data_IF_554320800152
#
_entry.id   IF_554320800152
#
_cell.length_a   1.000
_cell.length_b   1.000
_cell.length_c   1.000
_cell.angle_alpha   90.00
_cell.angle_beta   90.00
_cell.angle_gamma   90.00
#
_symmetry.space_group_name_H-M   'P 1'
#
loop_
_entity.id
_entity.type
_entity.pdbx_description
1 polymer ?
#
# COMPACT_ATOMS: atom_id res chain seq x y z
N UNK A 1 7.24 -37.54 5.72
CA UNK A 1 6.60 -36.49 5.68
C UNK A 1 7.81 -35.67 5.53
N UNK A 2 7.78 -34.67 4.51
CA UNK A 2 9.02 -33.86 4.26
C UNK A 2 8.30 -32.65 5.15
N UNK A 3 9.37 -32.08 6.18
CA UNK A 3 8.67 -30.54 6.44
C UNK A 3 8.61 -29.57 5.88
N UNK A 4 7.44 -29.40 5.71
CA UNK A 4 6.96 -27.68 5.53
C UNK A 4 7.65 -26.61 6.47
N UNK A 5 8.53 -26.33 6.17
CA UNK A 5 9.50 -25.13 6.89
C UNK A 5 8.37 -23.49 6.54
N UNK A 6 7.42 -23.12 7.67
CA UNK A 6 6.78 -22.42 7.07
C UNK A 6 7.90 -21.01 7.30
N UNK A 7 7.19 -19.73 6.17
CA UNK A 7 7.88 -18.82 5.90
C UNK A 7 8.17 -18.26 7.28
N UNK A 8 9.23 -17.63 8.23
CA UNK A 8 8.77 -16.62 8.84
C UNK A 8 8.56 -15.46 8.53
N UNK A 9 8.16 -14.49 9.53
CA UNK A 9 7.17 -13.06 9.90
C UNK A 9 8.63 -12.11 8.72
N UNK A 10 9.27 -12.37 8.59
CA UNK A 10 11.02 -11.76 8.56
C UNK A 10 11.04 -12.15 7.05
N UNK A 11 11.27 -13.55 6.72
CA UNK A 11 10.74 -13.89 5.61
C UNK A 11 9.90 -13.41 4.30
N UNK A 12 8.67 -13.49 5.30
CA UNK A 12 8.11 -13.03 4.18
C UNK A 12 7.31 -11.80 4.09
N UNK A 13 7.92 -10.65 4.71
CA UNK A 13 8.26 -9.19 4.69
C UNK A 13 9.17 -8.96 3.31
N UNK A 14 10.76 -9.69 3.80
CA UNK A 14 11.71 -9.45 2.54
C UNK A 14 11.08 -10.04 1.45
N UNK A 15 10.55 -11.02 1.23
CA UNK A 15 9.41 -11.37 -0.18
C UNK A 15 8.37 -10.34 -0.75
N UNK A 16 7.85 -9.73 0.48
CA UNK A 16 6.83 -8.84 -0.36
C UNK A 16 7.82 -7.31 -0.43
N UNK A 17 8.73 -6.83 0.20
CA UNK A 17 9.74 -6.02 -0.16
C UNK A 17 10.14 -6.15 -1.55
N UNK A 18 10.46 -6.98 -1.55
CA UNK A 18 11.04 -7.72 -3.27
C UNK A 18 10.33 -7.65 -4.25
N UNK A 19 9.05 -7.67 -3.93
CA UNK A 19 7.99 -7.74 -5.13
C UNK A 19 7.43 -6.63 -5.38
N UNK A 20 7.22 -5.66 -4.35
CA UNK A 20 6.78 -4.44 -4.54
C UNK A 20 8.15 -3.61 -5.27
N UNK A 21 9.06 -4.25 -5.72
CA UNK A 21 9.69 -3.00 -6.37
C UNK A 21 9.57 -3.45 -8.08
N UNK A 22 8.44 -3.90 -8.64
CA UNK A 22 7.80 -3.96 -9.62
C UNK A 22 6.65 -2.98 -9.14
N UNK A 23 6.52 -2.11 -10.24
CA UNK A 23 5.58 -0.99 -10.12
C UNK A 23 3.86 -1.39 -10.55
N UNK A 24 4.18 -2.23 -11.24
CA UNK A 24 2.76 -3.28 -11.49
C UNK A 24 2.18 -3.38 -9.96
N UNK A 25 3.20 -4.50 -9.23
CA UNK A 25 3.05 -5.40 -8.26
C UNK A 25 2.40 -4.14 -6.68
N UNK A 26 3.19 -2.76 -7.14
CA UNK A 26 3.24 -1.66 -5.80
C UNK A 26 1.98 -0.97 -6.03
N UNK A 27 1.32 -0.75 -7.59
CA UNK A 27 0.12 -0.07 -8.25
C UNK A 27 -0.94 -0.97 -7.46
N UNK A 28 -0.84 -2.62 -7.79
CA UNK A 28 -2.04 -3.16 -7.23
C UNK A 28 -2.55 -3.65 -6.11
N UNK A 29 -0.89 -3.37 -5.09
CA UNK A 29 -1.12 -3.57 -3.62
C UNK A 29 -1.63 -2.24 -2.86
N UNK A 30 -1.55 -1.33 -3.63
CA UNK A 30 -2.17 -0.30 -2.83
C UNK A 30 -3.63 0.00 -3.72
N UNK A 31 -4.32 -0.53 -4.66
CA UNK A 31 -5.20 -0.55 -4.89
C UNK A 31 -6.21 -1.76 -4.33
N UNK A 32 -5.97 -2.83 -3.52
CA UNK A 32 -6.85 -3.67 -3.41
C UNK A 32 -6.48 -3.80 -2.01
N UNK A 33 -5.70 -2.28 -1.67
CA UNK A 33 -5.93 -2.25 0.09
C UNK A 33 -6.96 -0.96 -0.17
N UNK A 34 -7.33 0.12 -0.96
CA UNK A 34 -8.42 1.04 -1.19
C UNK A 34 -9.62 -0.07 -1.07
N UNK A 35 -10.00 -0.97 -1.60
CA UNK A 35 -11.01 -2.15 -2.09
C UNK A 35 -11.51 -2.80 -0.56
N UNK A 36 -10.50 -3.51 -0.16
CA UNK A 36 -10.34 -4.12 0.84
C UNK A 36 -10.02 -3.01 2.08
N UNK A 37 -9.67 -2.36 2.51
CA UNK A 37 -9.29 -1.26 3.47
C UNK A 37 -10.27 -1.15 4.38
N UNK A 38 -11.40 -1.18 3.68
CA UNK A 38 -12.24 -0.49 5.07
C UNK A 38 -12.84 -0.91 5.96
N UNK A 39 -12.75 -2.02 6.31
CA UNK A 39 -12.72 -2.69 7.60
C UNK A 39 -11.38 -2.79 8.20
N UNK A 40 -10.65 -2.53 7.86
CA UNK A 40 -9.11 -2.88 8.64
C UNK A 40 -8.70 -1.23 8.79
N UNK A 41 -8.78 -0.72 9.73
CA UNK A 41 -8.01 1.01 10.26
C UNK A 41 -6.57 0.81 9.97
N UNK A 42 -5.95 1.39 9.42
CA UNK A 42 -4.64 1.75 9.10
C UNK A 42 -4.28 0.70 8.18
N UNK A 43 -4.78 -0.67 7.52
CA UNK A 43 -4.42 -0.83 6.41
C UNK A 43 -3.49 -0.48 5.09
N UNK A 44 -4.13 0.92 4.70
CA UNK A 44 -3.47 1.86 3.87
C UNK A 44 -2.19 2.63 3.99
N UNK A 45 -2.53 2.64 5.22
CA UNK A 45 -1.01 3.42 6.09
C UNK A 45 0.51 2.35 5.78
N UNK A 46 0.22 1.04 6.31
CA UNK A 46 0.76 -0.11 6.04
C UNK A 46 1.11 -0.16 4.84
N UNK A 47 -0.10 -0.57 3.83
CA UNK A 47 0.74 -0.87 2.29
C UNK A 47 1.75 0.31 2.04
N UNK A 48 1.13 1.56 1.93
CA UNK A 48 1.94 2.48 1.94
C UNK A 48 3.34 2.72 2.02
N UNK A 49 3.77 2.27 3.00
CA UNK A 49 5.16 2.15 3.69
C UNK A 49 5.77 0.79 3.34
N UNK A 50 5.12 -0.03 2.69
CA UNK A 50 5.58 -1.13 2.23
C UNK A 50 6.11 -1.14 1.10
N UNK A 51 5.27 -0.07 0.39
CA UNK A 51 5.66 0.39 -0.66
C UNK A 51 7.19 1.58 -0.89
N UNK A 52 6.68 2.09 -0.42
CA UNK A 52 7.71 3.33 0.12
C UNK A 52 9.13 2.67 0.95
N UNK A 53 9.26 1.72 1.34
CA UNK A 53 10.15 1.44 1.96
C UNK A 53 10.99 0.24 0.75
N UNK A 54 10.42 -0.56 -0.31
CA UNK A 54 10.65 -0.76 -1.87
C UNK A 54 11.22 0.32 -2.39
N UNK A 55 10.70 1.87 -2.37
CA UNK A 55 11.32 2.42 -3.33
C UNK A 55 12.56 2.98 -3.10
N UNK A 56 12.75 2.92 -1.51
CA UNK A 56 13.75 3.40 -0.98
C UNK A 56 14.80 2.40 -1.17
N UNK A 57 14.60 1.14 -1.16
CA UNK A 57 15.42 -0.01 -1.61
C UNK A 57 16.71 0.54 -2.73
N UNK A 58 15.47 0.57 -3.71
CA UNK A 58 15.68 0.98 -4.92
C UNK A 58 16.66 2.09 -5.33
N UNK A 59 16.63 3.04 -4.31
CA UNK A 59 17.47 4.34 -4.41
C UNK A 59 16.74 4.80 -5.77
N UNK A 60 15.35 4.60 -5.83
CA UNK A 60 14.28 5.53 -6.69
C UNK A 60 13.15 6.79 -5.91
N UNK A 61 13.36 6.55 -5.15
CA UNK A 61 12.06 7.48 -3.99
C UNK A 61 12.80 8.87 -4.04
N UNK A 62 11.96 9.86 -5.04
CA UNK A 62 12.35 11.64 -5.05
C UNK A 62 12.00 11.70 -3.60
N UNK A 63 12.68 13.43 -3.61
CA UNK A 63 12.24 13.70 -2.50
C UNK A 63 11.01 14.96 -2.13
N UNK A 64 10.31 14.89 -3.62
CA UNK A 64 8.90 15.50 -3.41
C UNK A 64 7.82 13.70 -2.88
N UNK A 65 8.07 12.98 -3.88
CA UNK A 65 7.86 11.96 -2.62
C UNK A 65 7.60 12.02 -1.85
N UNK A 66 9.19 11.57 -0.87
CA UNK A 66 8.95 11.49 0.50
C UNK A 66 8.36 12.37 1.27
N UNK A 67 8.59 14.20 0.80
CA UNK A 67 7.75 14.75 1.93
C UNK A 67 6.35 14.37 1.96
N UNK A 68 5.65 14.14 0.55
CA UNK A 68 4.75 13.72 0.17
C UNK A 68 3.98 12.75 0.99
N UNK A 69 4.69 11.34 1.09
CA UNK A 69 4.01 10.62 1.98
C UNK A 69 4.57 11.12 3.36
N UNK A 70 5.47 12.21 3.94
CA UNK A 70 5.91 12.12 5.36
C UNK A 70 4.37 12.79 5.78
N UNK A 71 3.87 13.68 5.09
CA UNK A 71 2.70 14.12 5.39
C UNK A 71 1.60 13.61 5.19
N UNK A 72 1.03 12.34 4.41
CA UNK A 72 -0.16 11.55 4.34
C UNK A 72 0.24 10.80 5.39
N UNK A 73 1.26 9.92 5.78
CA UNK A 73 1.54 9.25 7.19
C UNK A 73 1.31 9.91 8.36
N UNK A 74 1.30 10.71 8.52
CA UNK A 74 0.84 11.62 9.80
C UNK A 74 -0.67 11.83 9.77
N UNK A 75 -1.28 12.11 8.51
CA UNK A 75 -3.18 12.05 8.51
C UNK A 75 -3.16 10.88 8.52
N UNK A 76 -3.11 9.68 8.31
CA UNK A 76 -3.38 8.41 8.12
C UNK A 76 -2.61 7.58 9.73
N UNK A 77 -2.12 8.22 9.95
CA UNK A 77 -2.23 7.57 11.71
C UNK A 77 -3.00 8.44 12.48
N UNK A 78 -3.03 9.51 12.25
CA UNK A 78 -4.82 10.37 13.29
C UNK A 78 -6.04 9.26 12.65
N UNK A 79 -6.39 9.34 11.53
CA UNK A 79 -7.94 9.32 10.88
C UNK A 79 -7.66 7.69 10.32
N UNK A 80 -6.71 6.83 9.93
CA UNK A 80 -6.58 5.45 9.98
C UNK A 80 -7.51 5.38 8.15
N UNK A 81 -7.02 6.88 7.48
CA UNK A 81 -7.91 6.26 6.35
C UNK A 81 -9.52 6.06 6.08
N UNK A 82 -10.08 6.78 7.12
CA UNK A 82 -11.40 6.74 6.95
C UNK A 82 -11.92 7.58 6.07
N UNK A 83 -11.35 9.01 6.24
CA UNK A 83 -11.66 9.73 4.40
C UNK A 83 -12.00 9.30 3.58
N UNK A 84 -10.69 8.65 2.99
CA UNK A 84 -10.38 8.05 1.91
C UNK A 84 -10.93 6.57 1.69
N UNK A 85 -11.45 5.95 2.89
CA UNK A 85 -12.31 4.73 2.61
C UNK A 85 -13.85 5.01 2.02
N UNK A 86 -14.28 6.18 2.60
CA UNK A 86 -15.29 6.58 2.62
C UNK A 86 -15.49 7.37 1.44
N UNK A 87 -14.84 7.99 0.95
CA UNK A 87 -14.64 8.52 -0.58
C UNK A 87 -14.80 7.24 -1.99
N UNK A 88 -14.04 6.20 -1.30
CA UNK A 88 -14.04 4.86 -2.47
C UNK A 88 -15.43 4.27 -2.44
N UNK A 89 -16.19 4.12 -1.05
CA UNK A 89 -17.31 3.90 -1.23
C UNK A 89 -18.21 4.55 -1.25
N UNK A 90 -17.96 5.81 -1.79
CA UNK A 90 -19.32 6.93 -2.26
C UNK A 90 -19.09 6.63 -3.78
N UNK A 91 -18.03 6.34 -4.27
CA UNK A 91 -17.72 6.03 -5.73
C UNK A 91 -18.45 4.76 -6.14
N UNK A 92 -17.83 3.49 -5.45
CA UNK A 92 -18.73 2.56 -5.79
C UNK A 92 -19.87 2.54 -5.31
N UNK A 93 -20.39 3.20 -4.84
CA UNK A 93 -22.64 3.53 -4.69
C UNK A 93 -22.81 4.31 -5.88
N UNK A 94 -21.57 4.92 -6.64
CA UNK A 94 -22.34 5.66 -7.97
C UNK A 94 -22.01 4.67 -9.19
N UNK A 95 -21.38 3.53 -8.66
CA UNK A 95 -21.03 2.72 -9.96
C UNK A 95 -19.83 3.34 -10.95
N UNK A 96 -18.83 3.96 -9.89
CA UNK A 96 -17.34 3.75 -10.12
C UNK A 96 -16.47 3.27 -9.49
N UNK A 97 -15.08 2.74 -10.23
CA UNK A 97 -14.33 2.27 -9.46
C UNK A 97 -12.94 2.88 -9.21
N UNK A 98 -12.33 2.91 -8.53
CA UNK A 98 -10.82 3.77 -8.17
C UNK A 98 -9.96 2.52 -8.69
N UNK A 99 -9.09 2.96 -9.85
CA UNK A 99 -7.97 2.10 -10.02
C UNK A 99 -6.50 3.23 -10.13
N UNK A 100 -5.30 2.33 -9.68
CA UNK A 100 -4.11 2.61 -9.15
C UNK A 100 -3.21 2.29 -10.25
N UNK A 101 -2.78 3.11 -11.31
CA UNK A 101 -1.74 2.74 -12.08
C UNK A 101 -0.56 3.43 -12.16
N UNK A 102 0.33 2.46 -13.32
CA UNK A 102 1.73 2.93 -13.09
C UNK A 102 1.64 4.03 -14.25
N UNK A 103 2.54 5.24 -13.84
CA UNK A 103 2.34 6.50 -15.29
C UNK A 103 2.66 6.43 -16.27
N UNK A 104 2.34 6.34 -17.25
CA UNK A 104 2.45 6.50 -18.82
C UNK A 104 3.89 7.89 -19.03
#
# INVERSE_FOLDING_TARGET
>A
MQEIQVPTSDSYHDYLIESLKDSEEAAGYIEVSLEEGGDEPYLLRKVLRNVIEAQIKMNNLSESAKQNYEKLDQVLAESGGTEIYTFVELLNALGFELSVKVKE
#
